data_IF_071104038384
#
_entry.id   IF_071104038384
#
_cell.length_a   1.000
_cell.length_b   1.000
_cell.length_c   1.000
_cell.angle_alpha   90.00
_cell.angle_beta   90.00
_cell.angle_gamma   90.00
#
_symmetry.space_group_name_H-M   'P 1'
#
loop_
_entity.id
_entity.type
_entity.pdbx_description
1 polymer ?
#
# COMPACT_ATOMS: atom_id res chain seq x y z
N UNK A 1 15.28 16.32 6.37
CA UNK A 1 14.39 15.81 6.04
C UNK A 1 13.42 15.28 6.30
N UNK A 2 12.25 16.16 6.40
CA UNK A 2 10.85 15.86 7.30
C UNK A 2 10.26 14.73 6.52
N UNK A 3 9.51 13.35 6.76
CA UNK A 3 8.67 13.03 5.75
C UNK A 3 7.13 13.76 5.67
N UNK A 4 7.20 13.68 4.81
CA UNK A 4 5.80 14.01 4.24
C UNK A 4 4.87 12.94 4.24
N UNK A 5 3.66 13.22 4.62
CA UNK A 5 2.75 12.69 3.86
C UNK A 5 1.77 12.70 2.38
N UNK A 6 2.65 13.50 1.58
CA UNK A 6 2.57 14.08 0.41
C UNK A 6 2.05 12.53 -0.62
N UNK A 7 2.77 11.30 -0.71
CA UNK A 7 2.83 10.18 -1.34
C UNK A 7 1.29 9.62 -0.70
N UNK A 8 0.93 9.78 0.51
CA UNK A 8 -0.31 8.73 0.97
C UNK A 8 -1.41 9.49 0.65
N UNK A 9 -1.83 10.57 0.42
CA UNK A 9 -2.84 11.76 0.46
C UNK A 9 -3.57 11.30 -1.74
N UNK A 10 -2.72 11.55 -2.62
CA UNK A 10 -3.14 11.47 -3.56
C UNK A 10 -3.50 9.96 -3.90
N UNK A 11 -2.72 8.48 -3.05
CA UNK A 11 -2.96 7.23 -3.57
C UNK A 11 -3.99 6.91 -2.49
N UNK A 12 -4.53 7.32 -1.34
CA UNK A 12 -5.54 7.12 -0.55
C UNK A 12 -6.64 8.00 -1.55
N UNK A 13 -6.97 8.95 -2.11
CA UNK A 13 -7.33 10.32 -2.66
C UNK A 13 -8.18 8.99 -3.84
N UNK A 14 -7.07 8.43 -4.61
CA UNK A 14 -7.40 7.62 -5.90
C UNK A 14 -8.35 6.38 -5.30
N UNK A 15 -8.19 6.29 -4.20
CA UNK A 15 -8.44 4.70 -3.24
C UNK A 15 -10.02 5.33 -3.47
N UNK A 16 -10.28 6.35 -3.21
CA UNK A 16 -11.76 6.61 -2.70
C UNK A 16 -12.46 7.00 -3.80
N UNK A 17 -11.60 7.75 -4.47
CA UNK A 17 -12.77 8.06 -6.11
C UNK A 17 -13.03 6.69 -6.90
N UNK A 18 -11.80 5.83 -6.67
CA UNK A 18 -12.53 4.24 -7.37
C UNK A 18 -13.45 3.96 -6.53
N UNK A 19 -13.65 3.84 -5.18
CA UNK A 19 -13.91 3.47 -4.37
C UNK A 19 -15.91 4.07 -4.77
N UNK A 20 -15.42 5.60 -4.73
CA UNK A 20 -17.00 6.42 -4.84
C UNK A 20 -17.95 5.55 -6.71
N UNK A 21 -17.18 5.61 -7.70
CA UNK A 21 -17.04 5.11 -8.69
C UNK A 21 -17.80 4.07 -8.89
N UNK A 22 -17.23 2.53 -7.62
CA UNK A 22 -18.19 1.62 -7.88
C UNK A 22 -19.29 1.72 -7.26
N UNK A 23 -19.63 2.35 -5.97
CA UNK A 23 -20.87 2.37 -5.30
C UNK A 23 -21.99 3.03 -5.83
N UNK A 24 -21.59 4.13 -7.06
CA UNK A 24 -22.29 4.62 -8.04
C UNK A 24 -22.57 3.66 -9.18
N UNK A 25 -22.05 2.77 -9.32
CA UNK A 25 -22.12 2.09 -10.64
C UNK A 25 -21.40 2.12 -11.68
N UNK A 26 -20.61 3.39 -11.66
CA UNK A 26 -19.67 3.55 -13.17
C UNK A 26 -18.44 2.51 -13.22
N UNK A 27 -18.40 1.83 -12.46
CA UNK A 27 -17.00 0.84 -12.54
C UNK A 27 -17.72 -0.66 -12.04
N UNK A 28 -17.19 -1.81 -12.35
CA UNK A 28 -17.40 -3.05 -11.67
C UNK A 28 -16.69 -3.17 -10.49
N UNK A 29 -18.05 -3.64 -9.50
CA UNK A 29 -16.89 -4.00 -7.85
C UNK A 29 -15.73 -4.95 -8.02
N UNK A 30 -15.49 -5.88 -9.32
CA UNK A 30 -14.62 -6.55 -9.81
C UNK A 30 -13.41 -6.30 -10.23
N UNK A 31 -13.71 -4.90 -10.86
CA UNK A 31 -12.25 -4.39 -11.05
C UNK A 31 -11.86 -3.58 -10.25
N UNK A 32 -12.18 -2.43 -9.60
CA UNK A 32 -11.97 -1.56 -8.15
C UNK A 32 -10.91 -2.78 -7.33
N UNK A 33 -11.93 -3.67 -6.82
CA UNK A 33 -11.55 -4.86 -6.05
C UNK A 33 -10.09 -5.39 -6.65
N UNK A 34 -10.19 -5.75 -7.71
CA UNK A 34 -8.76 -6.54 -8.55
C UNK A 34 -7.66 -5.29 -8.34
N UNK A 35 -8.05 -4.33 -9.24
CA UNK A 35 -6.83 -3.21 -8.96
C UNK A 35 -6.22 -2.79 -8.14
N UNK A 36 -6.87 -2.55 -6.63
CA UNK A 36 -6.57 -2.11 -5.44
C UNK A 36 -5.85 -3.52 -4.75
N UNK A 37 -6.33 -4.68 -5.27
CA UNK A 37 -5.34 -6.39 -4.64
C UNK A 37 -3.73 -6.08 -5.67
N UNK A 38 -3.85 -5.50 -6.96
CA UNK A 38 -2.69 -5.63 -7.06
C UNK A 38 -1.84 -4.54 -7.01
N UNK A 39 -2.18 -3.19 -6.75
CA UNK A 39 -1.63 -1.62 -6.15
C UNK A 39 -1.42 -2.50 -4.73
N UNK A 40 -1.96 -2.83 -3.63
CA UNK A 40 -1.59 -3.39 -2.74
C UNK A 40 -0.17 -3.91 -2.76
N UNK A 41 -0.43 -4.95 -3.32
CA UNK A 41 0.64 -6.86 -3.10
C UNK A 41 1.89 -6.24 -3.98
N UNK A 42 1.83 -4.91 -4.96
CA UNK A 42 2.74 -4.56 -5.61
C UNK A 42 3.52 -3.81 -4.89
N UNK A 43 2.72 -2.53 -3.93
CA UNK A 43 3.26 -1.98 -3.05
C UNK A 43 3.70 -2.37 -1.82
N UNK A 44 3.62 -3.46 -1.60
CA UNK A 44 3.89 -4.61 0.00
C UNK A 44 4.96 -4.99 -0.76
N UNK A 45 5.61 -5.54 -2.10
CA UNK A 45 6.51 -6.63 -2.52
C UNK A 45 7.71 -5.38 -2.62
N UNK A 46 7.44 -4.07 -3.25
CA UNK A 46 8.24 -3.22 -3.43
C UNK A 46 9.00 -2.70 -2.14
N UNK A 47 7.98 -2.06 -1.49
CA UNK A 47 8.35 -1.84 -0.38
C UNK A 47 9.29 -2.88 0.65
N UNK A 48 8.65 -4.14 0.76
CA UNK A 48 9.43 -5.42 1.79
C UNK A 48 10.75 -5.19 1.58
N UNK A 49 10.86 -5.34 0.03
CA UNK A 49 12.48 -5.86 -0.86
C UNK A 49 13.01 -4.81 -0.48
N UNK A 50 13.19 -3.44 -0.26
CA UNK A 50 13.34 -2.01 -0.43
C UNK A 50 13.90 -2.00 0.68
N UNK A 51 13.00 -2.45 1.57
CA UNK A 51 13.48 -2.14 3.55
C UNK A 51 14.48 -3.43 3.74
N UNK A 52 14.45 -4.80 2.96
CA UNK A 52 15.37 -5.83 3.21
C UNK A 52 16.57 -5.41 2.64
N UNK A 53 17.00 -4.97 1.42
CA UNK A 53 17.99 -4.23 0.73
C UNK A 53 18.30 -3.10 1.74
N UNK A 54 17.70 -2.19 1.69
CA UNK A 54 18.13 -1.01 2.81
C UNK A 54 18.95 -1.53 4.26
N UNK A 55 18.13 -2.98 4.55
CA UNK A 55 18.81 -2.88 6.19
C UNK A 55 20.26 -3.70 5.68
N UNK A 56 20.46 -4.56 4.66
CA UNK A 56 21.76 -4.98 4.20
C UNK A 56 23.06 -4.08 3.97
N UNK A 57 22.47 -3.11 2.69
CA UNK A 57 23.05 -1.92 3.13
C UNK A 57 23.93 -1.30 4.33
N UNK A 58 22.76 -0.82 4.76
CA UNK A 58 23.23 -0.74 6.24
C UNK A 58 24.10 -1.16 6.96
N UNK A 59 23.82 -2.59 7.25
CA UNK A 59 24.47 -3.56 8.68
C UNK A 59 26.13 -3.50 7.55
N UNK A 60 25.78 -3.64 6.28
CA UNK A 60 27.35 -3.64 5.85
C UNK A 60 28.45 -2.26 5.81
N UNK A 61 27.50 -0.90 6.27
CA UNK A 61 28.12 0.02 6.05
C UNK A 61 28.51 0.01 4.78
N UNK A 62 27.51 -0.15 3.61
CA UNK A 62 27.76 0.25 2.11
C UNK A 62 26.89 1.72 2.14
N UNK A 63 27.96 3.06 1.89
CA UNK A 63 27.43 4.09 1.16
C UNK A 63 27.44 3.80 0.48
N UNK A 64 25.48 3.76 -0.39
CA UNK A 64 25.35 3.91 -1.90
C UNK A 64 24.35 4.97 -2.35
N UNK A 65 24.34 5.54 -3.38
CA UNK A 65 24.01 6.78 -3.49
C UNK A 65 22.42 6.59 -3.34
N UNK A 66 21.92 5.64 -3.92
CA UNK A 66 20.49 5.49 -3.09
C UNK A 66 20.11 4.97 -2.01
N UNK A 67 20.82 5.18 -1.10
CA UNK A 67 20.53 4.34 0.19
C UNK A 67 19.43 5.74 1.29
N UNK A 68 19.63 6.95 0.81
CA UNK A 68 18.34 7.69 1.52
C UNK A 68 17.31 8.01 0.88
N UNK A 69 17.41 7.57 -0.52
CA UNK A 69 16.17 7.85 -1.63
C UNK A 69 15.61 6.52 -1.46
N UNK A 70 16.00 5.12 -0.86
CA UNK A 70 15.76 4.35 -0.51
C UNK A 70 14.99 4.32 0.78
N UNK A 71 15.49 4.61 2.00
CA UNK A 71 14.86 4.99 3.34
C UNK A 71 13.69 5.90 3.08
N UNK A 72 13.73 6.71 2.00
CA UNK A 72 12.77 7.77 1.60
C UNK A 72 11.47 7.06 1.63
N UNK A 73 11.61 6.55 0.41
CA UNK A 73 10.45 5.86 -0.22
C UNK A 73 10.09 4.43 0.05
N UNK A 74 11.04 3.74 0.91
CA UNK A 74 10.36 3.12 1.97
C UNK A 74 9.27 3.31 3.06
N UNK A 75 10.07 4.56 3.79
CA UNK A 75 9.18 4.83 4.57
C UNK A 75 8.04 5.52 3.98
N UNK A 76 7.79 6.22 3.22
CA UNK A 76 6.99 7.09 2.54
C UNK A 76 5.76 6.18 2.00
N UNK A 77 5.98 4.81 1.14
CA UNK A 77 5.34 3.87 0.95
C UNK A 77 4.15 2.86 2.41
N UNK A 78 5.22 2.81 3.44
CA UNK A 78 4.54 2.54 4.68
C UNK A 78 3.89 3.14 4.90
N UNK A 79 3.83 4.60 5.10
CA UNK A 79 2.44 5.48 6.02
C UNK A 79 1.43 5.48 4.70
N UNK A 80 1.73 5.45 3.16
CA UNK A 80 0.72 5.58 2.29
C UNK A 80 0.44 4.04 2.82
N UNK A 81 0.50 2.96 2.60
CA UNK A 81 0.01 1.29 2.99
C UNK A 81 -1.11 1.30 4.14
N UNK A 82 -0.46 1.83 5.43
CA UNK A 82 -1.72 2.12 6.32
C UNK A 82 -2.91 2.59 6.02
N UNK A 83 -3.22 3.71 6.18
CA UNK A 83 -4.60 3.91 5.70
C UNK A 83 -5.62 3.58 4.42
N UNK A 84 -4.74 2.80 3.81
CA UNK A 84 -4.83 2.22 2.48
C UNK A 84 -5.62 1.11 2.71
N UNK A 85 -4.39 -0.15 3.48
CA UNK A 85 -5.03 -1.13 4.10
C UNK A 85 -5.94 -1.27 4.90
N UNK A 86 -6.13 -0.71 6.02
CA UNK A 86 -7.10 -0.14 6.76
C UNK A 86 -8.49 0.13 6.13
N UNK A 87 -8.58 0.79 5.67
CA UNK A 87 -10.24 1.48 4.46
C UNK A 87 -10.56 -0.07 3.28
N UNK A 88 -9.34 -0.60 3.02
CA UNK A 88 -9.67 -1.74 2.17
C UNK A 88 -9.66 -2.84 2.70
N UNK A 89 -9.50 -3.40 4.27
CA UNK A 89 -10.12 -3.96 5.22
C UNK A 89 -11.10 -4.44 5.50
N UNK A 90 -11.46 -2.64 5.74
CA UNK A 90 -13.12 -2.23 6.65
C UNK A 90 -14.17 -2.55 5.64
N UNK A 91 -13.71 -2.29 4.11
CA UNK A 91 -14.78 -2.05 2.93
C UNK A 91 -15.14 -3.50 2.47
N UNK A 92 -13.90 -4.36 2.66
CA UNK A 92 -14.37 -5.69 2.31
C UNK A 92 -14.15 -6.73 3.48
N UNK A 93 -14.29 -6.26 5.19
CA UNK A 93 -14.54 -7.36 6.24
C UNK A 93 -15.07 -8.59 5.70
N UNK A 94 -16.09 -8.87 5.03
CA UNK A 94 -16.57 -10.31 4.35
C UNK A 94 -15.19 -11.41 4.14
N UNK A 95 -14.90 -10.62 3.00
CA UNK A 95 -13.76 -11.37 2.65
C UNK A 95 -12.52 -11.83 3.34
N UNK A 96 -12.23 -10.83 4.08
CA UNK A 96 -11.27 -11.34 5.30
C UNK A 96 -11.45 -12.41 6.35
N UNK A 97 -12.83 -12.48 6.80
CA UNK A 97 -13.29 -13.15 7.69
C UNK A 97 -12.88 -14.59 6.80
N UNK A 98 -13.66 -14.72 5.60
CA UNK A 98 -13.85 -16.14 4.95
C UNK A 98 -11.95 -16.74 4.13
N UNK A 99 -11.04 -15.77 4.61
CA UNK A 99 -9.93 -16.19 4.39
C UNK A 99 -9.18 -16.63 5.60
N UNK A 100 -9.71 -15.84 6.67
CA UNK A 100 -9.27 -15.99 8.46
C UNK A 100 -9.94 -17.38 8.76
N UNK A 101 -10.91 -17.46 7.87
CA UNK A 101 -11.87 -19.10 8.17
C UNK A 101 -12.90 -19.04 9.24
N UNK A 102 -13.25 -17.55 9.35
CA UNK A 102 -14.81 -17.50 10.46
C UNK A 102 -15.21 -16.86 9.18
N UNK A 103 -15.67 -16.74 8.68
CA UNK A 103 -16.94 -16.93 7.28
C UNK A 103 -17.57 -18.26 7.52
N UNK A 104 -19.03 -18.20 7.55
CA UNK A 104 -19.78 -19.42 7.21
C UNK A 104 -19.93 -19.58 5.86
#
# INVERSE_FOLDING_TARGET
MGYSILPAIPVTGLYMVTYLLYRTGFIGRAFHVNLWNLVILLAFIISGIGGFVLMLLTEAGVKFYLNPQLLYWHVEAGIALIPLTVFHFHCYRGSLRRIIGVGK
#
